data_IF_371622468742
#
_entry.id   IF_371622468742
#
_cell.length_a   1.000
_cell.length_b   1.000
_cell.length_c   1.000
_cell.angle_alpha   90.00
_cell.angle_beta   90.00
_cell.angle_gamma   90.00
#
_symmetry.space_group_name_H-M   'P 1'
#
loop_
_entity.id
_entity.type
_entity.pdbx_description
1 polymer ?
#
# COMPACT_ATOMS: atom_id res chain seq x y z
N UNK A 1 3.26 -10.63 -3.02
CA UNK A 1 1.61 -10.40 -3.19
C UNK A 1 1.65 -9.88 -4.20
N UNK A 2 -0.20 -10.82 -4.21
CA UNK A 2 -0.60 -10.87 -5.42
C UNK A 2 -1.36 -9.62 -5.89
N UNK A 3 -1.98 -8.64 -6.95
CA UNK A 3 -2.60 -7.60 -7.15
C UNK A 3 -3.97 -7.63 -6.28
N UNK A 4 -4.35 -8.46 -6.14
CA UNK A 4 -5.94 -8.76 -5.59
C UNK A 4 -5.49 -8.86 -3.99
N UNK A 5 -4.16 -9.33 -3.47
CA UNK A 5 -4.34 -8.84 -2.01
C UNK A 5 -3.98 -7.24 -1.23
N UNK A 6 -3.85 -6.79 -2.63
CA UNK A 6 -3.33 -5.11 -2.29
C UNK A 6 -5.41 -4.43 -1.87
N UNK A 7 -5.85 -4.95 -2.78
CA UNK A 7 -7.73 -4.45 -3.13
C UNK A 7 -8.10 -5.33 -1.67
N UNK A 8 -7.97 -6.44 -1.18
CA UNK A 8 -8.59 -7.05 -0.25
C UNK A 8 -8.45 -6.23 0.77
N UNK A 9 -6.82 -6.01 1.38
CA UNK A 9 -5.91 -5.38 1.93
C UNK A 9 -6.82 -3.90 2.83
N UNK A 10 -6.80 -3.37 1.47
CA UNK A 10 -7.58 -2.01 1.44
C UNK A 10 -9.25 -2.06 2.31
N UNK A 11 -9.83 -2.97 1.49
CA UNK A 11 -11.20 -3.49 1.77
C UNK A 11 -11.42 -3.83 3.23
N UNK A 12 -10.76 -4.43 3.85
CA UNK A 12 -10.52 -4.94 5.22
C UNK A 12 -10.08 -3.64 6.31
N UNK A 13 -9.45 -2.81 5.81
CA UNK A 13 -9.36 -1.36 6.44
C UNK A 13 -10.66 -0.46 6.13
N UNK A 14 -11.38 -0.93 5.22
CA UNK A 14 -12.36 0.41 4.91
C UNK A 14 -12.27 1.30 4.23
N UNK A 15 -11.24 1.13 3.74
CA UNK A 15 -10.47 2.54 2.76
C UNK A 15 -10.70 2.67 1.51
N UNK A 16 -11.37 3.82 1.00
CA UNK A 16 -11.27 4.20 -0.57
C UNK A 16 -9.91 4.21 -0.72
N UNK A 17 -9.72 3.83 -2.26
CA UNK A 17 -8.38 3.76 -2.96
C UNK A 17 -7.72 5.48 -2.47
N UNK A 18 -8.03 6.79 -1.98
CA UNK A 18 -7.23 7.80 -1.73
C UNK A 18 -6.94 7.50 -0.48
N UNK A 19 -7.86 7.14 0.48
CA UNK A 19 -7.24 6.97 1.47
C UNK A 19 -5.98 6.14 1.88
N UNK A 20 -6.21 4.96 1.35
CA UNK A 20 -5.33 3.82 1.02
C UNK A 20 -4.06 4.58 0.74
N UNK A 21 -4.02 5.24 -0.39
CA UNK A 21 -2.89 5.44 -1.04
C UNK A 21 -2.00 6.82 -0.13
N UNK A 22 -2.99 7.40 0.57
CA UNK A 22 -3.16 8.32 1.56
C UNK A 22 -1.54 7.63 2.95
N UNK A 23 -2.37 7.02 3.03
CA UNK A 23 -1.74 5.78 4.87
C UNK A 23 -0.59 5.27 3.99
N UNK A 24 -0.04 5.22 2.84
CA UNK A 24 0.75 4.19 2.11
C UNK A 24 2.17 6.01 1.83
N UNK A 25 1.70 7.17 1.35
CA UNK A 25 2.43 7.83 1.41
C UNK A 25 2.38 8.02 -0.04
N UNK A 26 1.98 7.38 -1.02
CA UNK A 26 1.80 6.88 -2.41
C UNK A 26 0.52 8.06 -3.43
N UNK A 27 0.99 8.02 -4.43
CA UNK A 27 -0.29 8.36 -5.12
C UNK A 27 -1.25 7.45 -5.46
N UNK A 28 -2.50 8.08 -5.93
CA UNK A 28 -3.51 7.16 -6.02
C UNK A 28 -3.35 5.92 -6.87
N UNK A 29 -3.02 6.84 -8.32
CA UNK A 29 -2.63 5.75 -9.35
C UNK A 29 -1.92 4.81 -9.37
N UNK A 30 -0.80 5.50 -8.43
CA UNK A 30 0.34 3.90 -7.78
C UNK A 30 -0.24 3.06 -7.24
N UNK A 31 -1.36 3.11 -6.61
CA UNK A 31 -2.13 2.16 -5.68
C UNK A 31 -3.23 1.27 -6.47
N UNK A 32 -3.95 2.10 -7.47
CA UNK A 32 -4.72 1.34 -8.58
C UNK A 32 -3.84 0.93 -9.35
N UNK A 33 -2.36 0.78 -10.28
CA UNK A 33 -2.34 0.26 -10.42
C UNK A 33 -1.36 -1.50 -9.73
N UNK A 34 -0.79 -1.08 -8.81
CA UNK A 34 -0.67 -2.10 -7.50
C UNK A 34 -2.13 -3.28 -7.43
N UNK A 35 -3.16 -2.55 -7.31
CA UNK A 35 -4.12 -3.67 -7.34
C UNK A 35 -4.73 -4.30 -8.78
N UNK A 36 -4.27 -3.55 -9.70
CA UNK A 36 -4.84 -4.44 -11.11
C UNK A 36 -3.67 -5.02 -11.55
N UNK A 37 -2.57 -4.98 -10.97
CA UNK A 37 -1.29 -5.61 -11.26
C UNK A 37 -0.43 -5.26 -12.71
N UNK A 38 -0.96 -4.21 -13.44
CA UNK A 38 -0.22 -3.08 -14.48
C UNK A 38 -0.42 -2.03 -14.58
N UNK A 39 0.38 -1.22 -15.23
CA UNK A 39 0.50 0.20 -15.21
C UNK A 39 -0.69 0.80 -16.53
N UNK A 40 -1.73 1.66 -15.92
CA UNK A 40 -2.69 2.50 -16.90
C UNK A 40 -2.15 2.67 -18.74
N UNK A 41 -0.78 3.46 -18.38
CA UNK A 41 -0.15 3.94 -19.20
C UNK A 41 0.51 3.13 -20.81
N UNK A 42 1.41 1.71 -20.51
CA UNK A 42 1.85 0.89 -21.06
C UNK A 42 1.75 -0.66 -20.60
N UNK A 43 0.63 -0.83 -20.08
CA UNK A 43 0.06 -2.35 -19.41
C UNK A 43 1.10 -3.41 -18.96
N UNK A 44 3.03 -2.56 -18.20
CA UNK A 44 3.59 -3.15 -18.21
C UNK A 44 3.24 -3.90 -16.79
N UNK A 45 3.43 -4.93 -16.49
CA UNK A 45 2.75 -5.37 -15.00
C UNK A 45 3.59 -4.84 -14.01
N UNK A 46 2.91 -4.60 -12.45
CA UNK A 46 3.47 -3.82 -12.01
C UNK A 46 3.70 -4.73 -10.81
N UNK A 47 4.85 -4.79 -9.77
CA UNK A 47 5.30 -5.93 -8.66
C UNK A 47 5.24 -4.79 -7.39
N UNK A 48 4.60 -5.50 -6.17
CA UNK A 48 4.60 -4.26 -5.05
C UNK A 48 5.86 -4.40 -4.79
N UNK A 49 6.40 -3.44 -4.79
CA UNK A 49 7.26 -3.27 -3.61
C UNK A 49 7.73 -3.75 -2.38
N UNK A 50 8.66 -4.03 -1.79
CA UNK A 50 9.32 -4.22 -0.51
C UNK A 50 8.58 -3.23 0.94
N UNK A 51 9.08 -2.37 -0.02
CA UNK A 51 8.59 -1.21 1.29
C UNK A 51 7.47 -0.64 1.58
N UNK A 52 6.85 -0.80 0.20
CA UNK A 52 5.21 -0.98 0.54
C UNK A 52 4.13 -1.88 0.95
N UNK A 53 5.11 -3.63 1.18
CA UNK A 53 4.57 -4.40 1.46
C UNK A 53 4.51 -4.33 3.13
N UNK A 54 5.71 -3.94 3.85
CA UNK A 54 6.29 -3.67 5.14
C UNK A 54 5.63 -2.42 5.47
N UNK A 55 4.76 -1.16 4.81
CA UNK A 55 4.02 -0.65 5.19
C UNK A 55 2.63 -0.85 5.43
N UNK A 56 2.45 -1.67 4.30
CA UNK A 56 0.97 -2.40 4.87
C UNK A 56 0.87 -3.27 5.88
N UNK A 57 2.16 -4.11 5.80
CA UNK A 57 1.75 -4.36 7.51
C UNK A 57 1.92 -4.23 8.50
N UNK A 58 3.13 -2.87 8.50
CA UNK A 58 2.64 -2.13 9.55
C UNK A 58 1.87 -0.90 9.74
N UNK A 59 0.55 -1.18 9.49
CA UNK A 59 -0.49 -0.71 8.82
C UNK A 59 -1.32 -1.72 9.76
N UNK A 60 -1.58 -2.51 9.56
CA UNK A 60 -2.26 -3.69 10.18
C UNK A 60 -2.02 -4.17 11.41
N UNK A 61 -0.43 -3.57 11.74
CA UNK A 61 -0.30 -3.13 13.29
C UNK A 61 -0.56 -2.18 13.75
N UNK A 62 -1.37 -1.04 13.46
CA UNK A 62 -1.35 0.19 13.86
C UNK A 62 -0.59 1.36 13.81
N UNK A 63 0.83 0.98 13.19
CA UNK A 63 1.91 1.37 13.02
C UNK A 63 1.83 2.38 12.02
N UNK A 64 1.54 4.12 12.20
CA UNK A 64 1.10 5.15 11.30
C UNK A 64 2.22 5.47 10.76
N UNK A 65 3.41 5.64 12.07
CA UNK A 65 4.68 6.53 11.85
C UNK A 65 6.15 5.85 12.60
N UNK A 66 7.25 6.28 12.08
CA UNK A 66 8.59 5.72 12.72
C UNK A 66 8.64 6.23 13.99
N UNK A 67 8.21 5.59 15.75
CA UNK A 67 8.68 5.86 16.37
C UNK A 67 9.77 5.66 16.86
N UNK A 68 11.25 6.57 17.51
CA UNK A 68 12.24 5.92 17.49
C UNK A 68 12.45 5.05 19.14
N UNK A 69 13.31 3.93 19.22
CA UNK A 69 13.06 3.37 20.69
C UNK A 69 13.56 5.16 21.76
N UNK A 70 13.07 4.91 22.91
CA UNK A 70 13.45 5.74 24.03
C UNK A 70 14.77 5.48 24.41
N UNK A 71 15.37 6.17 23.98
CA UNK A 71 17.03 6.55 24.73
C UNK A 71 16.86 6.37 25.88
N UNK A 72 17.84 5.24 26.79
CA UNK A 72 18.06 5.03 28.34
C UNK A 72 18.49 6.60 28.73
#
# INVERSE_FOLDING_TARGET
>A
MQPQEVKAWRERHGWSQKEAAAALGIGKSTLESYERGYRSEDKRPVVVPKTIRLAMAALDMGVTDYKPPKMP
#
